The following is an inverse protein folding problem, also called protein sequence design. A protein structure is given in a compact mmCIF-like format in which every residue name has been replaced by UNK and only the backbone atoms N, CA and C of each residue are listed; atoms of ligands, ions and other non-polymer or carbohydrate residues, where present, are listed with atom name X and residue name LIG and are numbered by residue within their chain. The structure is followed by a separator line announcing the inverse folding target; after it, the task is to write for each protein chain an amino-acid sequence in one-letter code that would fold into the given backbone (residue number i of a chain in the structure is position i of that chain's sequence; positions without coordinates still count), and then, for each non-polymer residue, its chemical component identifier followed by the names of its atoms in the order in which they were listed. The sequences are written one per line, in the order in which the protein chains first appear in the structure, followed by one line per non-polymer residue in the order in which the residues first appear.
data_IF_638363713308
#
_entry.id   IF_638363713308
#
_cell.length_a   1.000
_cell.length_b   1.000
_cell.length_c   1.000
_cell.angle_alpha   90.00
_cell.angle_beta   90.00
_cell.angle_gamma   90.00
#
_symmetry.space_group_name_H-M   'P 1'
#
loop_
_entity.id
_entity.type
_entity.pdbx_description
1 polymer ?
#
# COMPACT_ATOMS: atom_id res chain seq x y z
N UNK A 1 15.94 -66.57 22.54
CA UNK A 1 15.63 -65.44 23.20
C UNK A 1 15.69 -64.53 22.63
N UNK A 2 15.08 -64.07 21.60
CA UNK A 2 15.71 -63.09 20.67
C UNK A 2 15.68 -61.66 21.26
N UNK A 3 16.95 -60.60 21.84
CA UNK A 3 16.53 -59.71 22.07
C UNK A 3 16.51 -58.37 21.43
N UNK A 4 15.41 -58.00 21.33
CA UNK A 4 15.35 -56.69 19.87
C UNK A 4 16.11 -55.54 20.61
N UNK A 5 17.07 -55.14 20.28
CA UNK A 5 17.54 -54.42 20.67
C UNK A 5 16.67 -52.56 20.02
N UNK A 6 15.41 -52.25 20.17
CA UNK A 6 14.96 -51.08 20.06
C UNK A 6 16.06 -49.87 20.02
N UNK A 7 16.31 -49.41 19.15
CA UNK A 7 16.90 -48.61 19.03
C UNK A 7 15.91 -47.20 19.04
N UNK A 8 16.33 -46.99 20.19
CA UNK A 8 15.80 -44.96 19.95
C UNK A 8 16.05 -44.17 19.53
N UNK A 9 15.41 -44.23 18.41
CA UNK A 9 16.09 -42.97 17.26
C UNK A 9 15.67 -41.36 18.21
N UNK A 10 16.84 -40.78 19.10
CA UNK A 10 16.32 -39.42 19.55
C UNK A 10 16.69 -38.61 18.95
N UNK A 11 15.47 -37.90 17.98
CA UNK A 11 15.54 -36.66 17.32
C UNK A 11 16.52 -35.48 17.54
N UNK A 12 17.13 -35.08 16.73
CA UNK A 12 17.85 -34.07 17.62
C UNK A 12 17.36 -32.59 17.38
N UNK A 13 17.71 -31.79 18.55
CA UNK A 13 17.07 -30.83 19.28
C UNK A 13 16.81 -29.64 18.01
N UNK A 14 16.18 -28.62 17.77
CA UNK A 14 16.32 -28.05 17.07
C UNK A 14 17.55 -26.56 16.72
N UNK A 15 18.20 -26.64 18.06
CA UNK A 15 19.37 -26.11 18.04
C UNK A 15 20.50 -26.93 17.38
N UNK A 16 20.73 -27.93 17.73
CA UNK A 16 21.68 -28.96 17.01
C UNK A 16 21.39 -29.57 15.37
N UNK A 17 19.71 -29.43 15.05
CA UNK A 17 19.44 -29.42 13.78
C UNK A 17 19.99 -27.97 12.71
N UNK A 18 19.87 -26.88 13.45
CA UNK A 18 20.60 -25.76 13.05
C UNK A 18 21.87 -25.37 12.91
N UNK A 19 22.84 -25.80 14.07
CA UNK A 19 24.54 -26.27 14.08
C UNK A 19 24.92 -26.92 13.09
N UNK A 20 23.95 -28.27 13.08
CA UNK A 20 24.45 -29.22 11.94
C UNK A 20 24.51 -28.45 10.35
N UNK A 21 23.28 -27.80 10.28
CA UNK A 21 23.20 -27.37 8.71
C UNK A 21 23.99 -26.10 8.50
N UNK A 22 24.43 -25.67 9.58
CA UNK A 22 25.49 -23.76 9.57
C UNK A 22 26.61 -25.02 8.90
N UNK A 23 27.35 -25.91 9.71
CA UNK A 23 28.59 -26.87 9.93
C UNK A 23 28.41 -27.40 8.09
N UNK A 24 27.66 -28.00 8.10
CA UNK A 24 27.15 -28.49 6.62
C UNK A 24 27.68 -27.57 5.15
N UNK A 25 26.84 -26.20 5.40
CA UNK A 25 27.13 -25.20 4.72
C UNK A 25 28.14 -24.65 4.27
N UNK A 26 28.85 -24.36 5.16
CA UNK A 26 30.03 -23.81 5.88
C UNK A 26 31.66 -25.03 4.95
N UNK A 27 31.03 -26.03 5.19
CA UNK A 27 31.82 -27.23 4.57
C UNK A 27 31.68 -27.12 2.85
N UNK A 28 30.42 -27.34 2.59
CA UNK A 28 30.23 -26.96 0.67
C UNK A 28 30.87 -25.87 0.42
N UNK A 29 31.27 -24.43 1.42
CA UNK A 29 31.68 -23.49 0.68
C UNK A 29 32.56 -23.45 1.06
N UNK A 30 33.33 -24.04 2.06
CA UNK A 30 34.78 -24.19 1.81
C UNK A 30 35.29 -25.43 0.74
N UNK A 31 35.15 -25.73 0.44
CA UNK A 31 34.82 -27.04 -0.55
C UNK A 31 34.62 -26.60 -2.30
N UNK A 32 33.47 -25.65 -2.23
CA UNK A 32 33.56 -24.85 -3.57
C UNK A 32 34.31 -24.18 -3.65
N UNK A 33 34.85 -23.24 -2.86
CA UNK A 33 36.20 -22.29 -2.81
C UNK A 33 37.58 -22.77 -2.90
N UNK A 34 37.75 -24.48 -2.75
CA UNK A 34 38.84 -24.71 -3.28
C UNK A 34 39.34 -25.23 -4.48
N UNK A 35 38.47 -25.08 -5.45
CA UNK A 35 38.24 -25.33 -6.63
C UNK A 35 39.23 -26.65 -7.11
N UNK A 36 39.00 -27.35 -6.47
CA UNK A 36 39.93 -29.58 -6.08
C UNK A 36 38.66 -29.98 -7.02
N UNK A 37 39.32 -31.11 -7.47
CA UNK A 37 38.42 -31.89 -8.18
C UNK A 37 37.53 -32.54 -7.55
N UNK A 38 35.98 -32.70 -7.47
CA UNK A 38 35.09 -32.76 -6.53
C UNK A 38 35.06 -32.39 -5.77
N UNK A 39 35.03 -30.57 -5.59
CA UNK A 39 34.31 -29.47 -5.22
C UNK A 39 32.99 -29.59 -4.91
N UNK A 40 32.16 -29.06 -3.99
CA UNK A 40 30.68 -29.07 -3.80
C UNK A 40 30.56 -27.95 -5.97
N UNK A 41 29.45 -27.86 -5.89
CA UNK A 41 28.61 -26.96 -6.90
C UNK A 41 28.37 -25.98 -5.96
N UNK A 42 28.06 -25.09 -6.92
CA UNK A 42 27.33 -24.08 -6.61
C UNK A 42 25.62 -24.14 -6.26
N UNK A 43 24.92 -25.06 -7.08
CA UNK A 43 23.51 -25.33 -6.94
C UNK A 43 23.52 -26.31 -5.17
N UNK A 44 24.88 -26.96 -4.79
CA UNK A 44 24.88 -27.79 -3.31
C UNK A 44 24.93 -26.75 -2.39
N UNK A 45 25.77 -25.50 -3.05
CA UNK A 45 26.25 -24.48 -1.66
C UNK A 45 24.21 -23.63 -1.49
N UNK A 46 23.81 -23.93 -2.79
CA UNK A 46 22.50 -22.67 -2.77
C UNK A 46 21.54 -23.91 -2.06
N UNK A 47 21.24 -24.60 -2.07
CA UNK A 47 20.52 -25.84 -1.52
C UNK A 47 20.90 -25.77 -0.05
N UNK A 48 22.14 -25.60 0.71
CA UNK A 48 22.56 -25.75 1.94
C UNK A 48 21.67 -24.84 2.13
N UNK A 49 22.32 -23.23 1.99
CA UNK A 49 21.98 -21.77 2.15
C UNK A 49 20.60 -21.82 2.59
N UNK A 50 19.42 -22.49 1.63
CA UNK A 50 18.06 -22.52 1.67
C UNK A 50 17.89 -23.46 3.11
N UNK A 51 18.30 -24.46 3.23
CA UNK A 51 17.89 -26.22 4.40
C UNK A 51 18.46 -24.91 5.99
N UNK A 52 19.21 -24.10 6.07
CA UNK A 52 19.87 -23.73 6.73
C UNK A 52 18.74 -22.22 6.99
N UNK A 53 18.38 -21.51 6.23
CA UNK A 53 17.86 -20.43 6.34
C UNK A 53 15.94 -20.90 7.11
N UNK A 54 15.66 -22.30 6.07
CA UNK A 54 14.45 -22.57 6.66
C UNK A 54 14.08 -23.03 8.04
N UNK A 55 15.31 -23.78 8.40
CA UNK A 55 15.49 -24.14 10.19
C UNK A 55 15.39 -23.04 10.80
N UNK A 56 16.34 -22.04 10.56
CA UNK A 56 16.54 -20.63 11.19
C UNK A 56 15.04 -20.05 11.10
N UNK A 57 14.20 -20.14 9.99
CA UNK A 57 13.19 -19.36 10.52
C UNK A 57 12.18 -20.25 11.10
N UNK A 58 12.30 -21.48 10.75
CA UNK A 58 11.45 -22.65 11.80
C UNK A 58 11.34 -22.63 13.17
N UNK A 59 12.47 -22.69 13.48
CA UNK A 59 12.99 -22.25 14.85
C UNK A 59 13.01 -20.82 15.77
N UNK A 60 12.94 -19.82 15.15
CA UNK A 60 12.56 -18.74 15.64
C UNK A 60 11.26 -18.73 16.36
N UNK A 61 11.50 -17.79 17.40
CA UNK A 61 10.35 -17.57 18.34
C UNK A 61 9.08 -16.88 18.20
N UNK A 62 8.06 -17.44 18.11
CA UNK A 62 7.08 -16.59 17.88
C UNK A 62 7.09 -15.43 17.88
N UNK A 63 6.88 -14.55 16.71
CA UNK A 63 7.27 -13.04 16.30
C UNK A 63 6.34 -12.40 17.61
N UNK A 64 7.33 -11.77 18.57
CA UNK A 64 6.59 -10.78 19.10
C UNK A 64 5.75 -9.63 18.88
N UNK A 65 5.21 -9.12 19.19
CA UNK A 65 4.42 -8.07 18.30
C UNK A 65 5.34 -6.66 18.68
N UNK A 66 5.39 -5.94 17.22
CA UNK A 66 6.13 -4.96 17.67
C UNK A 66 6.11 -4.22 18.75
N UNK A 67 7.15 -3.73 19.22
CA UNK A 67 6.66 -2.99 20.48
C UNK A 67 6.65 -1.57 20.18
N UNK A 68 5.21 -1.21 20.98
CA UNK A 68 4.35 -0.79 20.68
C UNK A 68 4.43 1.48 20.07
N UNK A 69 5.84 1.67 20.36
CA UNK A 69 6.85 2.38 19.44
C UNK A 69 6.82 2.16 18.35
N UNK A 70 7.58 1.25 17.72
CA UNK A 70 7.72 0.78 16.34
C UNK A 70 6.33 0.89 15.51
N UNK A 71 5.32 0.52 16.00
CA UNK A 71 4.08 0.10 15.77
C UNK A 71 3.26 1.72 15.43
N UNK A 72 3.53 2.18 16.35
CA UNK A 72 3.13 3.87 16.10
C UNK A 72 4.53 4.79 14.86
N UNK A 73 5.78 4.00 15.36
CA UNK A 73 6.49 4.90 14.15
C UNK A 73 6.10 4.83 12.74
N UNK A 74 5.60 3.31 12.23
CA UNK A 74 5.64 2.77 11.22
C UNK A 74 4.40 3.58 10.91
N UNK A 75 3.06 3.72 11.97
CA UNK A 75 1.72 4.09 11.19
C UNK A 75 1.85 5.45 11.20
N UNK A 76 2.93 6.83 12.05
CA UNK A 76 3.21 7.60 11.51
C UNK A 76 3.61 8.11 10.00
N UNK A 77 4.59 7.40 9.61
CA UNK A 77 5.38 7.01 8.30
C UNK A 77 4.08 7.01 7.35
N UNK A 78 3.33 5.65 7.42
CA UNK A 78 2.45 5.69 6.29
C UNK A 78 1.20 6.82 6.19
N UNK A 79 0.98 7.36 7.86
CA UNK A 79 0.07 8.55 7.21
C UNK A 79 0.81 10.04 6.98
N UNK A 80 2.29 9.93 6.50
CA UNK A 80 2.93 11.10 5.65
C UNK A 80 3.17 10.51 4.46
N UNK A 81 2.91 9.01 3.95
CA UNK A 81 3.31 8.67 2.82
C UNK A 81 2.44 9.06 2.17
N UNK A 82 0.65 8.68 2.61
CA UNK A 82 -0.62 8.61 2.36
C UNK A 82 -0.52 10.73 1.92
N UNK A 83 -0.32 11.63 2.99
CA UNK A 83 0.27 12.74 2.73
C UNK A 83 0.29 13.31 1.65
N UNK A 84 1.84 12.48 1.01
CA UNK A 84 2.26 13.27 0.44
C UNK A 84 2.21 12.81 -0.98
N UNK A 85 1.28 11.85 -1.03
CA UNK A 85 0.94 11.04 -2.61
C UNK A 85 -0.53 12.56 -2.83
N UNK A 86 -1.24 12.37 -1.71
CA UNK A 86 -1.90 13.40 -2.23
C UNK A 86 -2.30 14.69 -2.27
N UNK A 87 -0.35 15.21 -2.42
CA UNK A 87 0.05 16.56 -2.71
C UNK A 87 0.59 16.19 -4.32
N UNK A 88 1.23 15.06 -4.18
CA UNK A 88 1.68 14.98 -5.40
C UNK A 88 0.64 14.96 -6.65
N UNK A 89 -0.92 14.21 -6.61
CA UNK A 89 -2.04 14.13 -7.21
C UNK A 89 -2.50 15.54 -7.10
N UNK A 90 -2.68 16.49 -6.65
CA UNK A 90 -2.89 17.43 -6.59
C UNK A 90 -1.90 18.71 -7.31
N UNK A 91 -0.86 18.24 -7.06
CA UNK A 91 -0.22 19.13 -7.82
C UNK A 91 0.40 18.71 -8.98
N UNK A 92 0.10 17.44 -9.58
CA UNK A 92 -0.22 16.96 -10.92
C UNK A 92 -1.04 17.77 -11.67
N UNK A 93 -2.25 17.97 -11.40
CA UNK A 93 -3.98 18.05 -11.66
C UNK A 93 -3.75 19.76 -11.77
N UNK A 94 -2.54 20.38 -10.87
CA UNK A 94 -2.86 22.14 -11.02
C UNK A 94 -1.57 22.55 -12.01
N UNK A 95 -0.85 21.60 -12.37
CA UNK A 95 0.22 21.99 -13.28
C UNK A 95 -0.87 21.94 -14.99
N UNK A 96 -1.45 20.82 -15.02
CA UNK A 96 -2.43 20.68 -16.56
C UNK A 96 -2.36 22.07 -17.10
N UNK A 97 -2.68 23.18 -16.81
CA UNK A 97 -3.56 24.39 -17.31
C UNK A 97 -4.54 23.96 -17.96
N UNK A 98 -5.14 25.00 -18.48
CA UNK A 98 -6.59 25.01 -19.49
C UNK A 98 -6.19 24.25 -21.07
N UNK A 99 -5.93 22.95 -21.36
CA UNK A 99 -5.79 22.87 -22.52
C UNK A 99 -4.49 21.58 -23.20
N UNK A 100 -4.26 20.65 -22.09
CA UNK A 100 -3.59 19.73 -22.56
C UNK A 100 -4.39 18.63 -22.09
N UNK A 101 -4.47 17.57 -23.24
CA UNK A 101 -5.45 16.10 -23.56
C UNK A 101 -4.56 15.04 -22.76
N UNK A 102 -4.19 15.14 -21.44
CA UNK A 102 -4.22 13.72 -20.72
C UNK A 102 -5.34 14.20 -19.23
N UNK A 103 -5.42 13.14 -18.57
CA UNK A 103 -6.37 12.65 -17.75
C UNK A 103 -5.77 13.01 -16.00
N UNK A 104 -6.65 14.14 -15.60
CA UNK A 104 -6.67 13.99 -14.16
C UNK A 104 -6.42 12.97 -13.28
N UNK A 105 -5.32 12.61 -12.40
CA UNK A 105 -5.02 11.46 -11.71
C UNK A 105 -5.88 11.63 -10.43
N UNK A 106 -6.38 10.50 -10.08
CA UNK A 106 -7.65 10.19 -9.10
C UNK A 106 -7.02 10.93 -7.64
N UNK A 107 -7.20 11.80 -6.60
CA UNK A 107 -6.60 11.95 -5.55
C UNK A 107 -7.33 11.26 -4.43
N UNK A 108 -6.54 10.34 -3.79
CA UNK A 108 -6.82 10.14 -2.84
C UNK A 108 -7.27 10.54 -1.64
N UNK A 109 -7.88 9.75 -0.96
CA UNK A 109 -8.93 10.32 0.19
C UNK A 109 -7.66 10.34 1.51
N UNK A 110 -7.82 11.25 2.59
CA UNK A 110 -6.97 11.53 3.47
C UNK A 110 -6.10 9.95 4.19
N UNK A 111 -7.21 9.23 4.14
CA UNK A 111 -6.81 7.48 4.70
C UNK A 111 -6.47 6.47 3.65
N UNK A 112 -5.62 7.24 2.39
CA UNK A 112 -4.68 6.58 1.03
C UNK A 112 -5.90 5.95 0.63
N UNK A 113 -6.82 5.67 0.93
CA UNK A 113 -7.94 4.98 -0.42
C UNK A 113 -8.78 5.95 -1.43
N UNK A 114 -8.81 5.30 -2.50
CA UNK A 114 -9.51 5.87 -3.89
C UNK A 114 -10.92 6.48 -3.79
N UNK A 115 -11.84 7.39 -3.67
CA UNK A 115 -12.77 7.39 -4.22
C UNK A 115 -13.88 6.68 -4.58
N UNK A 116 -13.20 5.96 -5.73
CA UNK A 116 -13.74 5.44 -6.57
C UNK A 116 -13.38 3.87 -5.75
N UNK A 117 -13.11 3.23 -4.66
CA UNK A 117 -13.06 1.96 -4.37
C UNK A 117 -14.14 2.36 -3.06
N UNK A 118 -15.01 3.47 -3.04
CA UNK A 118 -15.74 3.67 -1.70
C UNK A 118 -17.43 3.83 -2.96
N UNK A 119 -18.36 3.11 -1.76
CA UNK A 119 -19.92 3.20 -2.14
C UNK A 119 -20.34 4.77 -1.82
N UNK A 120 -21.06 5.53 -2.81
CA UNK A 120 -21.36 6.06 -2.50
C UNK A 120 -23.47 6.13 -1.83
N UNK A 121 -24.16 7.03 -0.70
CA UNK A 121 -24.97 6.88 -0.16
C UNK A 121 -26.25 6.09 -0.88
N UNK A 122 -26.28 6.17 -2.53
CA UNK A 122 -27.13 5.53 -3.28
C UNK A 122 -26.68 3.97 -3.52
N UNK A 123 -25.50 3.54 -3.20
CA UNK A 123 -25.08 2.42 -3.32
C UNK A 123 -24.26 1.83 -4.35
N UNK A 124 -24.20 3.09 -5.08
CA UNK A 124 -23.34 2.85 -6.52
C UNK A 124 -21.67 3.46 -5.96
N UNK A 125 -20.96 3.09 -6.92
CA UNK A 125 -19.50 3.67 -7.08
C UNK A 125 -19.19 5.13 -7.25
N UNK A 126 -18.10 5.48 -6.81
CA UNK A 126 -17.93 6.74 -7.22
C UNK A 126 -17.52 6.96 -8.62
N UNK A 127 -17.89 8.32 -9.65
CA UNK A 127 -17.67 7.91 -11.18
C UNK A 127 -16.18 8.76 -11.24
N UNK A 128 -15.28 8.51 -11.47
CA UNK A 128 -13.98 8.89 -11.99
C UNK A 128 -13.83 9.70 -12.25
N UNK A 129 -13.03 10.91 -11.89
CA UNK A 129 -12.77 12.40 -12.48
C UNK A 129 -11.89 12.70 -13.09
N UNK A 130 -11.94 12.57 -14.47
CA UNK A 130 -10.41 12.12 -14.89
C UNK A 130 -10.35 13.32 -16.06
N UNK A 131 -11.09 14.29 -15.84
CA UNK A 131 -10.99 15.54 -16.98
C UNK A 131 -12.04 16.62 -16.33
N UNK A 132 -12.13 18.15 -16.84
CA UNK A 132 -12.79 18.86 -17.08
C UNK A 132 -14.30 18.78 -17.36
N UNK A 133 -14.10 18.13 -18.49
CA UNK A 133 -15.73 17.21 -18.66
C UNK A 133 -16.14 16.85 -18.14
N UNK A 134 -15.40 15.36 -17.66
CA UNK A 134 -16.02 14.88 -16.37
C UNK A 134 -16.79 15.69 -15.10
N UNK A 135 -15.82 16.47 -14.64
CA UNK A 135 -16.10 17.59 -13.64
C UNK A 135 -17.48 17.74 -14.35
N UNK A 136 -17.29 18.76 -15.12
CA UNK A 136 -18.83 19.92 -15.51
C UNK A 136 -19.82 18.76 -15.58
N UNK A 137 -20.11 17.49 -15.87
CA UNK A 137 -20.76 16.77 -16.80
C UNK A 137 -21.70 15.98 -15.55
N UNK A 138 -20.68 15.46 -14.22
CA UNK A 138 -21.32 15.14 -12.89
C UNK A 138 -22.24 16.12 -12.59
N UNK A 139 -23.98 15.10 -11.94
CA UNK A 139 -24.55 15.76 -11.16
C UNK A 139 -24.75 16.46 -10.10
N UNK A 140 -25.52 16.97 -10.07
CA UNK A 140 -25.17 18.05 -8.27
C UNK A 140 -25.06 16.98 -7.31
N UNK A 141 -26.00 15.97 -6.96
CA UNK A 141 -26.17 14.75 -5.92
C UNK A 141 -25.14 13.95 -6.11
N UNK A 142 -24.15 13.89 -7.25
CA UNK A 142 -22.67 13.18 -7.42
C UNK A 142 -21.79 14.35 -6.77
N UNK A 143 -21.89 15.67 -6.84
CA UNK A 143 -21.17 16.70 -6.57
C UNK A 143 -21.25 16.79 -5.13
N UNK A 144 -22.02 17.05 -4.64
CA UNK A 144 -22.21 16.90 -2.87
C UNK A 144 -22.01 15.75 -2.29
N UNK A 145 -22.04 14.15 -2.87
CA UNK A 145 -21.53 13.22 -2.13
C UNK A 145 -19.79 13.31 -2.38
N UNK A 146 -19.37 14.08 -3.37
CA UNK A 146 -18.16 14.03 -3.13
C UNK A 146 -17.28 14.86 -2.46
N UNK A 147 -17.89 16.10 -2.46
CA UNK A 147 -17.33 17.45 -1.51
C UNK A 147 -17.75 16.44 -0.02
N UNK A 148 -18.71 15.84 0.41
CA UNK A 148 -18.85 15.26 1.62
C UNK A 148 -17.72 13.91 1.97
N UNK A 149 -17.74 13.61 0.68
CA UNK A 149 -16.46 12.38 0.91
C UNK A 149 -14.75 12.54 0.77
N UNK A 150 -14.88 13.77 0.17
CA UNK A 150 -13.86 14.85 0.86
C UNK A 150 -13.48 16.09 1.89
N UNK A 151 -14.52 15.89 2.85
CA UNK A 151 -14.68 16.75 3.71
C UNK A 151 -14.68 18.00 3.78
N UNK A 152 -15.18 18.74 2.45
CA UNK A 152 -15.04 20.30 2.03
C UNK A 152 -16.16 20.06 2.25
N UNK A 153 -16.38 21.32 3.36
CA UNK A 153 -17.47 22.01 3.80
C UNK A 153 -17.94 23.19 2.78
N UNK A 154 -19.22 22.73 2.41
CA UNK A 154 -20.56 23.74 1.61
C UNK A 154 -21.38 24.34 2.69
N UNK A 155 -21.36 25.91 2.81
CA UNK A 155 -22.39 26.45 3.45
C UNK A 155 -22.51 27.62 2.31
N UNK A 156 -24.09 26.93 2.15
CA UNK A 156 -24.99 28.17 1.44
C UNK A 156 -24.88 29.52 1.97
N UNK A 157 -24.36 30.54 1.14
CA UNK A 157 -24.54 31.73 1.83
C UNK A 157 -26.29 32.08 2.74
N UNK A 158 -25.90 32.81 3.75
CA UNK A 158 -27.77 32.62 3.89
C UNK A 158 -28.37 33.04 3.41
N UNK A 159 -28.05 34.10 2.64
CA UNK A 159 -28.98 34.68 1.61
C UNK A 159 -29.59 34.50 0.39
N UNK A 160 -28.93 33.26 -0.07
CA UNK A 160 -28.96 32.91 -0.83
C UNK A 160 -30.37 32.12 -1.28
N UNK A 161 -31.38 32.63 -1.83
CA UNK A 161 -32.87 32.24 -1.64
C UNK A 161 -33.28 30.92 -2.95
N UNK A 162 -34.47 30.70 -2.64
CA UNK A 162 -34.44 29.00 -3.24
C UNK A 162 -34.29 29.23 -4.79
N UNK A 163 -33.91 30.49 -5.45
CA UNK A 163 -33.64 30.73 -6.58
C UNK A 163 -31.72 30.65 -6.77
N UNK A 164 -31.06 30.08 -6.19
CA UNK A 164 -29.52 29.93 -6.27
C UNK A 164 -29.45 28.97 -7.20
N UNK A 165 -29.49 29.44 -8.36
CA UNK A 165 -29.84 28.27 -9.68
C UNK A 165 -28.44 28.39 -10.23
N UNK A 166 -27.87 28.09 -11.44
CA UNK A 166 -26.46 27.50 -11.83
C UNK A 166 -25.57 27.80 -11.26
N UNK A 167 -25.21 28.71 -11.12
CA UNK A 167 -24.36 29.75 -10.02
C UNK A 167 -23.43 28.54 -9.03
N UNK A 168 -24.59 27.76 -8.41
CA UNK A 168 -24.49 27.50 -6.85
C UNK A 168 -23.91 26.11 -7.30
N UNK A 169 -24.36 25.59 -8.57
CA UNK A 169 -23.81 23.69 -8.61
C UNK A 169 -22.33 24.62 -9.52
N UNK A 170 -22.16 25.50 -9.87
CA UNK A 170 -20.75 26.27 -10.61
C UNK A 170 -19.69 25.93 -9.20
N UNK A 171 -20.07 26.67 -8.49
CA UNK A 171 -19.61 26.84 -7.05
C UNK A 171 -19.59 25.90 -6.24
N UNK A 172 -19.89 24.48 -6.10
CA UNK A 172 -19.75 23.22 -5.91
C UNK A 172 -18.39 22.48 -6.84
N UNK A 173 -18.56 22.85 -7.65
CA UNK A 173 -17.60 21.96 -8.61
C UNK A 173 -16.18 22.61 -8.87
N UNK A 174 -16.65 23.96 -8.40
CA UNK A 174 -15.02 24.84 -8.05
C UNK A 174 -14.51 24.52 -7.00
N UNK A 175 -15.18 24.25 -6.09
CA UNK A 175 -14.60 23.92 -4.76
C UNK A 175 -14.40 22.35 -4.76
N UNK A 176 -14.75 21.21 -5.83
CA UNK A 176 -14.72 20.03 -5.69
C UNK A 176 -13.31 20.11 -6.55
N UNK A 177 -13.19 21.03 -7.48
CA UNK A 177 -11.95 21.09 -8.18
C UNK A 177 -10.42 21.44 -7.77
N UNK A 178 -10.91 22.52 -6.97
CA UNK A 178 -9.61 23.20 -5.59
C UNK A 178 -9.24 21.90 -4.84
N UNK A 179 -9.94 21.05 -4.14
CA UNK A 179 -9.84 19.95 -3.24
C UNK A 179 -9.12 18.71 -4.29
N UNK A 180 -9.40 18.46 -5.07
CA UNK A 180 -8.80 17.84 -6.69
C UNK A 180 -7.39 18.34 -7.15
N UNK A 181 -6.73 19.83 -6.47
CA UNK A 181 -6.06 20.40 -7.29
C UNK A 181 -6.13 20.76 -8.88
N UNK A 182 -7.43 21.19 -9.15
CA UNK A 182 -7.85 21.49 -10.54
C UNK A 182 -8.22 23.46 -10.18
N UNK A 183 -7.83 24.15 -11.25
CA UNK A 183 -8.46 25.22 -11.52
C UNK A 183 -9.28 25.57 -12.36
N UNK A 184 -10.00 26.10 -12.18
CA UNK A 184 -11.05 26.37 -13.41
C UNK A 184 -10.86 27.86 -14.23
N UNK A 185 -10.39 28.00 -15.69
CA UNK A 185 -10.63 29.23 -15.76
C UNK A 185 -12.24 29.57 -16.09
N UNK A 186 -12.77 30.54 -15.33
CA UNK A 186 -14.24 31.06 -15.87
C UNK A 186 -14.51 31.70 -16.80
#
# INVERSE_FOLDING_TARGET
MDVNHDQDTVSPSAAAQITSAILRTNILLASHTSGLPGAATQEQVAAAEVEKTSLAIAAAPPSHPPPAWAQAFFDAVDAKFAQIQVLLQQNHNALRGAGVPVPYHIVPLADGTFPTDKLRPNGEQYPPILNDHTLRTIDEATVDDYLDLYGVKFEPEPDAGPDAGPDFLLLKRLRLGQAIGVTFQV
#
